data_IF_913527702871
#
_entry.id   IF_913527702871
#
_cell.length_a   1.000
_cell.length_b   1.000
_cell.length_c   1.000
_cell.angle_alpha   90.00
_cell.angle_beta   90.00
_cell.angle_gamma   90.00
#
_symmetry.space_group_name_H-M   'P 1'
#
loop_
_entity.id
_entity.type
_entity.pdbx_description
1 polymer ?
#
# COMPACT_ATOMS: atom_id res chain seq x y z
N UNK A 1 4.20 -12.09 17.70
CA UNK A 1 3.78 -11.42 16.26
C UNK A 1 3.28 -9.72 16.34
N UNK A 2 3.88 -8.51 15.20
CA UNK A 2 3.41 -7.71 15.89
C UNK A 2 1.96 -7.44 15.37
N UNK A 3 1.35 -6.93 16.41
CA UNK A 3 -0.26 -6.48 15.99
C UNK A 3 -0.06 -4.85 15.64
N UNK A 4 -0.61 -5.09 14.25
CA UNK A 4 -1.35 -3.85 13.09
C UNK A 4 -2.33 -3.47 13.21
N UNK A 5 -2.72 -1.87 13.55
CA UNK A 5 -3.93 -1.75 13.55
C UNK A 5 -4.82 -0.22 13.50
N UNK A 6 -5.38 -0.40 11.92
CA UNK A 6 -5.62 0.98 11.07
C UNK A 6 -6.85 1.65 11.54
N UNK A 7 -6.86 2.91 11.91
CA UNK A 7 -7.73 3.54 13.07
C UNK A 7 -7.89 4.63 11.33
N UNK A 8 -9.49 4.09 10.50
CA UNK A 8 -9.62 4.84 9.81
C UNK A 8 -10.85 5.98 10.11
N UNK A 9 -10.55 7.28 9.14
CA UNK A 9 -12.07 7.87 8.48
C UNK A 9 -13.14 7.64 9.11
N UNK A 10 -14.82 8.23 8.76
CA UNK A 10 -15.80 7.48 9.01
C UNK A 10 -16.04 7.57 7.35
N UNK A 11 -16.14 5.84 7.09
CA UNK A 11 -16.34 5.70 5.69
C UNK A 11 -17.78 5.02 5.74
N UNK A 12 -18.49 4.93 4.88
CA UNK A 12 -19.82 4.48 4.14
C UNK A 12 -19.82 2.55 4.89
N UNK A 13 -18.87 2.25 4.62
CA UNK A 13 -18.84 0.72 4.44
C UNK A 13 -17.07 0.28 4.73
N UNK A 14 -16.84 -1.14 5.48
CA UNK A 14 -15.81 -1.28 5.79
C UNK A 14 -14.45 -1.35 4.87
N UNK A 15 -14.98 -1.62 3.81
CA UNK A 15 -13.76 -0.74 2.62
C UNK A 15 -13.46 0.19 2.22
N UNK A 16 -14.61 1.14 2.53
CA UNK A 16 -14.48 2.47 1.77
C UNK A 16 -14.72 2.45 0.55
N UNK A 17 -14.95 1.45 -0.31
CA UNK A 17 -14.82 2.01 -1.92
C UNK A 17 -16.21 1.76 -1.96
N UNK A 18 -17.12 1.97 -1.41
CA UNK A 18 -18.71 1.95 -1.66
C UNK A 18 -19.03 3.58 -2.46
N UNK A 19 -19.71 3.35 -3.65
CA UNK A 19 -19.59 4.21 -4.38
C UNK A 19 -19.29 4.96 -5.68
N UNK A 20 -19.14 5.80 -6.68
CA UNK A 20 -18.77 5.72 -8.16
C UNK A 20 -17.24 6.46 -8.39
N UNK A 21 -17.02 7.17 -7.06
CA UNK A 21 -15.54 7.61 -6.99
C UNK A 21 -15.09 7.11 -5.89
N UNK A 22 -14.92 5.64 -5.97
CA UNK A 22 -13.71 5.15 -4.81
C UNK A 22 -12.36 5.37 -4.74
N UNK A 23 -11.91 5.84 -3.80
CA UNK A 23 -10.47 6.00 -3.49
C UNK A 23 -9.47 5.22 -3.78
N UNK A 24 -8.69 5.05 -4.53
CA UNK A 24 -7.94 4.34 -4.85
C UNK A 24 -7.21 3.32 -3.66
N UNK A 25 -6.75 4.53 -2.77
CA UNK A 25 -5.54 4.18 -1.47
C UNK A 25 -6.72 3.19 -0.77
N UNK A 26 -8.23 3.50 -0.44
CA UNK A 26 -8.82 2.15 0.23
C UNK A 26 -9.43 1.18 -0.68
N UNK A 27 -8.55 0.89 -2.69
CA UNK A 27 -8.91 -0.23 -2.68
C UNK A 27 -7.10 -0.89 -2.73
N UNK A 28 -6.34 -0.25 -2.61
CA UNK A 28 -5.09 -0.91 -2.63
C UNK A 28 -4.81 -0.92 -0.72
N UNK A 29 -5.21 -0.52 0.18
CA UNK A 29 -4.76 -0.97 1.13
C UNK A 29 -6.11 -1.74 1.96
N UNK A 30 -7.14 -2.48 0.96
CA UNK A 30 -7.75 -3.23 1.30
C UNK A 30 -7.34 -4.65 0.61
N UNK A 31 -6.72 -4.70 -0.09
CA UNK A 31 -6.49 -5.66 -1.08
C UNK A 31 -4.83 -6.48 -0.19
N UNK A 32 -4.03 -5.33 0.51
CA UNK A 32 -2.55 -5.39 0.84
C UNK A 32 -3.05 -6.17 2.11
N UNK A 33 -4.14 -5.53 2.76
CA UNK A 33 -4.36 -6.26 4.33
C UNK A 33 -5.29 -7.53 3.88
N UNK A 34 -6.20 -7.84 3.07
CA UNK A 34 -5.88 -9.26 3.15
C UNK A 34 -5.36 -10.22 2.63
N UNK A 35 -3.87 -9.78 1.89
CA UNK A 35 -2.88 -10.21 1.29
C UNK A 35 -1.97 -10.74 2.36
N UNK A 36 -1.90 -9.86 3.65
CA UNK A 36 -0.98 -10.14 4.59
C UNK A 36 -1.35 -10.78 5.58
N UNK A 37 -2.80 -11.05 5.98
CA UNK A 37 -3.82 -11.96 6.71
C UNK A 37 -3.63 -13.28 6.31
N UNK A 38 -3.53 -13.66 4.61
CA UNK A 38 -3.15 -14.60 3.95
C UNK A 38 -1.95 -15.05 4.76
N UNK A 39 -0.77 -14.39 4.92
CA UNK A 39 0.31 -14.72 4.79
C UNK A 39 0.57 -14.51 7.04
N UNK A 40 -0.41 -14.97 7.64
CA UNK A 40 -0.47 -14.83 8.59
C UNK A 40 -0.38 -13.52 9.60
N UNK A 41 -0.20 -12.28 9.42
CA UNK A 41 0.06 -11.50 9.65
C UNK A 41 -1.52 -11.01 10.98
N UNK A 42 -1.05 -10.30 12.15
CA UNK A 42 -2.21 -9.65 12.72
C UNK A 42 -2.36 -8.08 12.49
N UNK A 43 -3.17 -8.04 11.60
CA UNK A 43 -3.33 -7.20 11.28
C UNK A 43 -5.15 -6.28 10.70
N UNK A 44 -5.49 -5.43 11.35
CA UNK A 44 -7.32 -5.27 11.40
C UNK A 44 -7.01 -3.54 11.44
N UNK A 45 -8.44 -3.61 10.63
CA UNK A 45 -9.20 -2.47 10.21
C UNK A 45 -10.41 -2.11 11.41
N UNK A 46 -9.97 -0.73 11.55
CA UNK A 46 -10.93 -0.19 12.44
C UNK A 46 -12.01 1.14 11.71
N UNK A 47 -13.10 1.16 11.32
CA UNK A 47 -13.84 2.47 11.11
C UNK A 47 -14.57 2.98 11.84
N UNK A 48 -14.26 4.68 12.19
CA UNK A 48 -15.18 5.44 13.06
C UNK A 48 -16.46 5.54 12.93
N UNK A 49 -16.77 5.30 11.62
CA UNK A 49 -18.34 5.24 12.09
C UNK A 49 -19.15 3.89 12.53
N UNK A 50 -17.92 2.86 12.16
CA UNK A 50 -18.95 1.47 12.95
C UNK A 50 -18.63 1.14 14.13
N UNK A 51 -17.29 1.69 14.50
CA UNK A 51 -16.33 1.32 15.54
C UNK A 51 -16.38 2.08 16.54
N UNK A 52 -16.61 3.10 17.10
CA UNK A 52 -16.10 4.05 17.42
C UNK A 52 -15.86 4.47 18.94
N UNK A 53 -15.91 2.98 19.40
CA UNK A 53 -15.60 2.26 21.15
C UNK A 53 -14.02 1.94 20.88
N UNK A 54 -13.54 1.90 19.93
CA UNK A 54 -11.98 1.16 19.66
C UNK A 54 -11.09 2.12 19.38
N UNK A 55 -11.90 3.90 19.46
CA UNK A 55 -10.86 4.71 18.91
C UNK A 55 -10.89 5.41 20.33
N UNK A 56 -11.84 4.89 21.44
CA UNK A 56 -11.38 5.54 22.85
C UNK A 56 -10.91 4.63 24.10
N UNK A 57 -10.64 3.33 23.48
CA UNK A 57 -10.36 2.11 24.19
C UNK A 57 -8.69 1.98 24.32
N UNK A 58 -7.95 2.50 23.12
CA UNK A 58 -6.54 2.46 23.39
C UNK A 58 -6.17 3.87 23.76
N UNK A 59 -5.06 3.65 25.15
CA UNK A 59 -4.58 5.41 25.07
C UNK A 59 -3.98 5.95 23.84
N UNK A 60 -2.57 5.36 23.18
CA UNK A 60 -2.60 6.21 22.29
C UNK A 60 -3.21 6.75 21.16
N UNK A 61 -4.59 5.54 20.57
CA UNK A 61 -5.45 6.24 19.95
C UNK A 61 -6.22 7.27 20.09
N UNK A 62 -6.73 7.51 21.65
CA UNK A 62 -7.28 8.25 22.20
C UNK A 62 -6.70 9.38 22.26
N UNK A 63 -5.22 9.23 22.72
CA UNK A 63 -4.31 10.66 22.80
C UNK A 63 -4.06 11.20 21.68
N UNK A 64 -4.45 10.83 20.49
CA UNK A 64 -4.00 10.75 19.30
C UNK A 64 -5.81 11.63 18.60
N UNK A 65 -6.98 10.84 18.87
CA UNK A 65 -7.66 11.60 18.59
C UNK A 65 -8.56 13.03 19.50
N UNK A 66 -7.63 13.38 20.76
CA UNK A 66 -7.95 14.08 21.80
C UNK A 66 -7.16 15.24 20.86
N UNK A 67 -5.94 14.76 20.91
CA UNK A 67 -4.58 15.97 20.04
C UNK A 67 -4.75 16.52 18.41
N UNK A 68 -5.38 15.54 17.64
CA UNK A 68 -5.03 15.60 16.25
C UNK A 68 -6.38 15.80 15.98
N UNK A 69 -7.37 14.97 15.99
CA UNK A 69 -8.82 14.65 15.62
C UNK A 69 -8.90 14.29 14.67
N UNK A 70 -10.24 13.67 14.40
CA UNK A 70 -10.44 12.81 12.97
C UNK A 70 -10.25 13.24 11.79
N UNK A 71 -9.82 14.65 11.36
CA UNK A 71 -8.99 15.15 10.33
C UNK A 71 -7.57 13.83 9.97
N UNK A 72 -6.78 13.63 10.86
CA UNK A 72 -5.61 13.40 11.03
C UNK A 72 -5.49 11.55 10.53
N UNK A 73 -6.89 11.04 10.64
CA UNK A 73 -7.00 9.48 10.25
C UNK A 73 -6.69 9.20 8.30
N UNK A 74 -6.55 8.07 8.13
CA UNK A 74 -6.45 7.27 9.18
C UNK A 74 -5.07 6.90 9.77
N UNK A 75 -5.02 6.64 10.97
CA UNK A 75 -3.73 6.23 12.07
C UNK A 75 -3.67 4.90 11.86
N UNK A 76 -2.26 4.60 11.89
CA UNK A 76 -1.90 2.98 12.13
C UNK A 76 -0.88 3.10 13.58
N UNK A 77 -1.23 2.20 13.96
CA UNK A 77 -0.74 1.43 15.18
C UNK A 77 -0.05 0.49 14.95
N UNK A 78 1.33 0.01 15.59
CA UNK A 78 2.40 -1.07 15.61
C UNK A 78 2.49 -1.70 17.11
N UNK A 79 1.65 -2.17 17.93
CA UNK A 79 2.02 -2.96 19.25
C UNK A 79 1.93 -1.45 19.98
N UNK A 80 0.40 -1.19 19.97
CA UNK A 80 0.29 0.31 20.96
C UNK A 80 0.98 1.57 20.37
N UNK A 81 2.08 1.54 19.28
CA UNK A 81 3.16 2.81 18.97
C UNK A 81 2.42 3.11 17.80
N UNK A 82 2.27 4.78 17.54
CA UNK A 82 2.03 5.42 15.85
C UNK A 82 2.90 5.19 15.52
N UNK A 83 2.92 4.67 14.32
CA UNK A 83 4.15 4.25 12.95
C UNK A 83 3.13 5.24 11.57
N UNK A 84 2.25 5.59 11.47
CA UNK A 84 1.40 6.58 10.66
C UNK A 84 -0.14 7.21 10.48
N UNK A 85 0.14 7.97 10.01
CA UNK A 85 -0.92 9.10 9.88
C UNK A 85 -1.08 10.01 8.66
N UNK A 86 -2.06 10.18 8.60
CA UNK A 86 -2.65 10.87 7.63
C UNK A 86 -2.86 9.90 5.81
N UNK A 87 -2.17 9.32 5.82
CA UNK A 87 -1.81 8.30 4.77
C UNK A 87 -2.01 6.68 5.50
N UNK A 88 -2.36 5.68 4.04
CA UNK A 88 -2.06 4.41 4.46
C UNK A 88 -0.61 4.21 4.33
N UNK A 89 -0.38 3.09 4.71
CA UNK A 89 1.08 2.74 5.00
C UNK A 89 0.93 1.84 3.50
N UNK A 90 2.86 1.99 2.78
CA UNK A 90 2.54 0.74 1.80
C UNK A 90 2.99 -0.47 2.33
N UNK A 91 1.93 -1.54 1.29
CA UNK A 91 2.51 -2.87 1.28
C UNK A 91 3.68 -3.06 1.67
N UNK A 92 4.59 -2.58 1.49
CA UNK A 92 6.19 -2.97 2.12
C UNK A 92 6.64 -2.86 3.85
N UNK A 93 5.94 -1.39 3.67
CA UNK A 93 5.65 -1.22 5.43
C UNK A 93 5.36 -1.91 6.08
N UNK A 94 3.69 -2.29 5.70
CA UNK A 94 3.27 -3.21 6.65
C UNK A 94 3.66 -4.65 6.37
N UNK A 95 4.76 -5.44 5.40
CA UNK A 95 4.94 -6.39 5.74
C UNK A 95 6.46 -6.44 6.50
N UNK A 96 7.27 -4.92 6.53
CA UNK A 96 8.00 -4.69 7.79
C UNK A 96 7.53 -4.97 9.40
N UNK A 97 6.30 -4.14 9.54
CA UNK A 97 5.88 -4.30 10.10
C UNK A 97 5.30 -5.26 11.14
N UNK A 98 4.61 -6.51 10.57
CA UNK A 98 4.47 -7.57 10.42
C UNK A 98 5.42 -8.96 10.62
N UNK A 99 6.40 -8.26 10.30
CA UNK A 99 7.63 -8.78 10.84
C UNK A 99 7.85 -10.14 9.41
N UNK A 100 6.95 -10.23 8.22
CA UNK A 100 7.16 -10.58 7.09
C UNK A 100 8.44 -10.07 6.20
N UNK A 101 8.80 -8.83 6.34
CA UNK A 101 9.44 -8.22 5.01
C UNK A 101 10.62 -9.35 4.91
N UNK A 102 11.47 -9.48 4.39
CA UNK A 102 12.64 -9.80 3.91
C UNK A 102 13.46 -9.09 4.45
N UNK A 103 14.39 -8.91 5.11
CA UNK A 103 16.06 -8.27 5.61
C UNK A 103 16.62 -8.46 4.00
N UNK A 104 16.21 -7.42 3.35
CA UNK A 104 16.58 -6.78 2.12
C UNK A 104 17.10 -5.89 1.63
N UNK A 105 18.27 -5.24 0.82
CA UNK A 105 18.79 -3.16 0.68
C UNK A 105 17.27 -2.72 -0.46
N UNK A 106 17.15 -1.63 0.01
CA UNK A 106 16.45 -0.62 -0.72
C UNK A 106 17.10 -0.47 -2.04
N UNK A 107 17.23 -0.74 -2.56
CA UNK A 107 17.52 -0.07 -3.94
C UNK A 107 16.22 -0.03 -4.98
N UNK A 108 16.67 1.66 -4.46
CA UNK A 108 16.04 2.81 -5.53
C UNK A 108 15.88 2.20 -7.20
N UNK A 109 14.48 1.84 -7.28
CA UNK A 109 14.20 1.79 -8.68
C UNK A 109 14.51 2.98 -9.79
N UNK A 110 15.67 2.71 -10.06
CA UNK A 110 15.95 3.53 -11.41
C UNK A 110 15.34 3.51 -12.42
N UNK A 111 14.16 4.26 -12.61
CA UNK A 111 13.64 4.71 -13.50
C UNK A 111 14.43 5.05 -14.79
N UNK A 112 14.79 4.13 -16.04
CA UNK A 112 15.56 4.36 -16.40
C UNK A 112 14.71 4.44 -18.09
N UNK A 113 14.45 5.79 -18.18
CA UNK A 113 13.55 6.39 -19.05
C UNK A 113 14.83 6.21 -20.28
N UNK A 114 15.15 4.86 -20.44
CA UNK A 114 16.35 5.22 -22.00
C UNK A 114 15.80 5.62 -23.24
N UNK A 115 15.40 6.85 -23.70
CA UNK A 115 15.27 7.61 -25.03
C UNK A 115 16.78 8.01 -25.51
N UNK A 116 17.58 7.03 -25.87
CA UNK A 116 18.75 7.35 -26.55
C UNK A 116 18.61 5.94 -28.19
N UNK A 117 18.40 7.67 -28.96
CA UNK A 117 18.24 7.16 -30.31
C UNK A 117 19.10 5.80 -31.35
N UNK A 118 18.85 4.94 -31.31
CA UNK A 118 19.47 4.07 -32.32
C UNK A 118 19.72 4.23 -33.54
N UNK A 119 20.56 5.13 -33.92
CA UNK A 119 20.99 5.15 -35.48
C UNK A 119 22.36 4.18 -35.78
N UNK A 120 21.70 3.42 -36.66
CA UNK A 120 23.08 2.67 -36.83
C UNK A 120 24.22 2.30 -36.25
N UNK A 121 24.65 1.28 -36.48
CA UNK A 121 25.44 0.35 -37.63
C UNK A 121 25.71 -0.54 -36.75
N UNK A 122 25.67 -2.01 -37.51
CA UNK A 122 26.65 -2.88 -37.48
C UNK A 122 26.60 -4.53 -37.36
N UNK A 123 25.90 -5.31 -37.68
CA UNK A 123 26.08 -6.68 -37.48
C UNK A 123 25.72 -7.65 -36.43
N UNK A 124 24.54 -8.69 -36.35
CA UNK A 124 24.95 -9.70 -36.85
C UNK A 124 23.68 -10.64 -37.23
N UNK A 125 22.85 -11.29 -38.39
CA UNK A 125 22.31 -12.56 -38.23
C UNK A 125 20.77 -11.90 -38.80
N UNK A 126 20.67 -12.15 -39.92
CA UNK A 126 18.79 -12.39 -40.28
C UNK A 126 18.57 -13.68 -40.17
N UNK A 127 17.61 -13.34 -40.18
CA UNK A 127 16.35 -14.22 -40.30
C UNK A 127 14.86 -13.38 -40.44
N UNK A 128 14.37 -14.20 -41.77
CA UNK A 128 13.53 -14.43 -42.51
C UNK A 128 12.62 -12.85 -42.99
N UNK A 129 12.13 -12.75 -44.12
CA UNK A 129 11.18 -11.87 -44.52
C UNK A 129 10.76 -11.41 -45.81
N UNK A 130 10.62 -12.60 -46.82
CA UNK A 130 10.04 -11.55 -48.12
C UNK A 130 10.79 -11.80 -48.93
N UNK A 131 10.81 -12.75 -50.06
CA UNK A 131 11.52 -13.04 -51.59
C UNK A 131 10.63 -11.76 -52.57
N UNK A 132 11.60 -10.44 -52.82
CA UNK A 132 11.61 -9.77 -54.40
C UNK A 132 12.02 -10.94 -55.28
N UNK A 133 10.63 -11.06 -56.03
CA UNK A 133 11.27 -11.64 -57.06
C UNK A 133 10.47 -10.75 -58.44
N UNK A 134 11.46 -10.21 -59.26
CA UNK A 134 11.19 -9.50 -60.15
C UNK A 134 11.64 -10.65 -61.12
N UNK A 135 10.87 -11.07 -61.98
CA UNK A 135 10.41 -11.06 -63.51
C UNK A 135 9.32 -11.98 -63.98
#
# INVERSE_FOLDING_TARGET
MAAIRIYEPALCCESGVCGPESDASLVTITADVRRLKDLGADIERHNLATDPTVFIADETVRGFMHTVGSKGLPLTVVDGVTVATGTYPSRDELLRFAGLGDPAPVVPARTQLGLTERGQTEKSGGCCGGGSGCC
#
